data_IF_120354786516
#
_entry.id   IF_120354786516
#
_cell.length_a   1.000
_cell.length_b   1.000
_cell.length_c   1.000
_cell.angle_alpha   90.00
_cell.angle_beta   90.00
_cell.angle_gamma   90.00
#
_symmetry.space_group_name_H-M   'P 1'
#
loop_
_entity.id
_entity.type
_entity.pdbx_description
1 polymer ?
#
# COMPACT_ATOMS: atom_id res chain seq x y z
N UNK A 1 22.03 -15.62 43.22
CA UNK A 1 20.20 -15.43 42.35
C UNK A 1 19.77 -14.57 41.31
N UNK A 2 19.95 -13.58 42.00
CA UNK A 2 19.13 -12.42 41.30
C UNK A 2 19.84 -12.09 40.05
N UNK A 3 21.21 -11.89 39.64
CA UNK A 3 22.02 -11.82 38.13
C UNK A 3 21.47 -13.27 37.32
N UNK A 4 20.98 -14.60 37.55
CA UNK A 4 21.13 -15.48 36.79
C UNK A 4 19.45 -15.45 36.43
N UNK A 5 18.43 -15.09 37.39
CA UNK A 5 17.23 -15.10 37.58
C UNK A 5 17.04 -13.40 36.00
N UNK A 6 17.84 -12.54 36.08
CA UNK A 6 17.59 -11.48 34.94
C UNK A 6 18.15 -12.28 33.61
N UNK A 7 19.47 -12.89 33.75
CA UNK A 7 20.00 -13.31 32.28
C UNK A 7 19.34 -14.49 31.65
N UNK A 8 18.39 -15.30 32.44
CA UNK A 8 17.23 -16.37 31.73
C UNK A 8 16.38 -15.34 31.23
N UNK A 9 15.77 -14.33 31.99
CA UNK A 9 14.54 -13.54 31.02
C UNK A 9 14.51 -12.98 29.92
N UNK A 10 16.04 -12.08 30.63
CA UNK A 10 16.26 -11.63 29.32
C UNK A 10 16.75 -12.46 27.89
N UNK A 11 17.09 -13.55 28.24
CA UNK A 11 17.58 -14.91 27.29
C UNK A 11 16.10 -14.92 26.39
N UNK A 12 15.10 -15.89 27.45
CA UNK A 12 14.25 -16.04 26.98
C UNK A 12 13.19 -14.52 26.05
N UNK A 13 12.89 -13.72 26.22
CA UNK A 13 12.61 -12.49 25.73
C UNK A 13 13.66 -12.17 24.59
N UNK A 14 14.56 -12.39 23.94
CA UNK A 14 15.56 -12.24 22.74
C UNK A 14 15.16 -13.59 21.60
N UNK A 15 14.99 -14.80 22.22
CA UNK A 15 14.21 -15.76 21.98
C UNK A 15 12.93 -15.71 21.10
N UNK A 16 12.07 -15.29 21.66
CA UNK A 16 10.94 -14.77 21.53
C UNK A 16 10.66 -13.78 20.43
N UNK A 17 11.44 -13.09 20.65
CA UNK A 17 11.44 -11.57 19.60
C UNK A 17 12.27 -12.14 18.19
N UNK A 18 13.14 -13.44 17.85
CA UNK A 18 13.60 -14.02 17.19
C UNK A 18 12.69 -14.44 16.75
N UNK A 19 11.74 -15.43 17.05
CA UNK A 19 10.80 -16.35 16.46
C UNK A 19 9.67 -15.25 15.95
N UNK A 20 9.25 -14.44 16.75
CA UNK A 20 8.32 -13.28 16.32
C UNK A 20 8.35 -12.82 15.22
N UNK A 21 9.69 -12.24 15.14
CA UNK A 21 10.08 -12.06 13.67
C UNK A 21 10.41 -13.11 12.47
N UNK A 22 10.74 -14.20 12.59
CA UNK A 22 10.40 -15.28 11.76
C UNK A 22 9.57 -15.68 11.34
N UNK A 23 8.51 -15.75 12.53
CA UNK A 23 7.22 -16.25 11.87
C UNK A 23 5.96 -14.70 11.25
N UNK A 24 6.82 -13.28 11.30
CA UNK A 24 6.01 -12.38 10.58
C UNK A 24 5.97 -12.65 9.31
N UNK A 25 4.59 -12.84 7.98
CA UNK A 25 4.70 -13.30 7.24
C UNK A 25 4.36 -11.20 6.50
N UNK A 26 4.91 -11.22 5.57
CA UNK A 26 4.08 -10.21 4.76
C UNK A 26 3.08 -9.72 4.51
N UNK A 27 2.00 -9.02 5.48
CA UNK A 27 0.78 -9.16 5.53
C UNK A 27 0.33 -8.31 4.08
N UNK A 28 0.98 -7.81 3.24
CA UNK A 28 0.77 -6.87 1.88
C UNK A 28 -0.54 -8.20 0.94
N UNK A 29 -1.46 -8.54 1.46
CA UNK A 29 -2.62 -9.06 0.69
C UNK A 29 -3.63 -8.09 0.25
N UNK A 30 -3.88 -8.17 -1.29
CA UNK A 30 -5.08 -8.09 -1.93
C UNK A 30 -6.17 -7.75 -0.71
N UNK A 31 -6.35 -6.51 -0.65
CA UNK A 31 -8.12 -6.48 -0.05
C UNK A 31 -9.37 -6.89 -0.58
N UNK A 32 -9.10 -7.11 -2.23
CA UNK A 32 -9.94 -8.47 -2.94
C UNK A 32 -10.73 -6.93 -3.21
N UNK A 33 -12.27 -7.15 -3.47
CA UNK A 33 -13.09 -7.00 -4.35
C UNK A 33 -13.96 -5.36 -3.41
N UNK A 34 -13.49 -4.84 -4.01
CA UNK A 34 -14.37 -3.59 -3.12
C UNK A 34 -15.57 -3.13 -3.71
N UNK A 35 -17.18 -3.30 -2.53
CA UNK A 35 -18.46 -3.06 -2.79
C UNK A 35 -18.93 -2.13 -1.36
N UNK A 36 -18.92 -1.00 -2.17
CA UNK A 36 -19.72 0.27 -1.54
C UNK A 36 -20.13 1.20 -1.60
N UNK A 37 -21.18 2.19 -0.96
CA UNK A 37 -22.15 2.84 -1.70
C UNK A 37 -21.21 3.67 -2.24
N UNK A 38 -20.35 4.65 -2.07
CA UNK A 38 -19.40 5.65 -2.62
C UNK A 38 -17.91 5.61 -1.94
N UNK A 39 -17.13 5.96 -2.65
CA UNK A 39 -15.63 6.51 -2.80
C UNK A 39 -15.12 7.94 -2.83
N UNK A 40 -14.86 8.39 -1.66
CA UNK A 40 -14.41 9.70 -1.72
C UNK A 40 -12.96 9.56 -1.09
N UNK A 41 -12.15 10.23 -2.32
CA UNK A 41 -10.61 10.02 -2.06
C UNK A 41 -10.12 11.62 -1.69
N UNK A 42 -9.84 11.43 -0.41
CA UNK A 42 -9.27 13.02 -0.28
C UNK A 42 -7.60 13.18 -0.15
N UNK A 43 -7.22 14.15 0.12
CA UNK A 43 -5.70 14.36 -0.05
C UNK A 43 -5.23 15.28 0.69
N UNK A 44 -4.16 15.44 1.72
CA UNK A 44 -3.57 16.67 2.56
C UNK A 44 -3.04 17.64 1.73
N UNK A 45 -2.54 17.79 0.48
CA UNK A 45 -1.70 18.81 -0.34
C UNK A 45 -1.72 18.32 -1.25
N UNK A 46 -1.75 16.75 -2.03
CA UNK A 46 -1.41 16.61 -3.65
C UNK A 46 -2.42 16.17 -4.46
N UNK A 47 -3.87 16.16 -3.85
CA UNK A 47 -4.62 15.45 -4.80
C UNK A 47 -5.04 14.58 -4.48
N UNK A 48 -6.72 13.70 -4.21
CA UNK A 48 -6.96 12.56 -4.07
C UNK A 48 -7.06 12.11 -5.87
N UNK A 49 -6.58 10.38 -5.84
CA UNK A 49 -6.72 9.87 -7.23
C UNK A 49 -6.80 8.68 -7.29
N UNK A 50 -7.24 7.85 -8.48
CA UNK A 50 -7.41 6.30 -8.06
C UNK A 50 -6.73 6.56 -9.87
N UNK A 51 -5.49 4.74 -9.49
CA UNK A 51 -4.55 4.85 -10.83
C UNK A 51 -4.95 3.02 -11.01
N UNK A 52 -4.68 3.27 -11.91
CA UNK A 52 -4.98 1.71 -12.28
C UNK A 52 -3.73 1.34 -13.15
N UNK A 53 -3.20 -0.04 -13.12
CA UNK A 53 -1.80 -0.63 -13.75
C UNK A 53 -2.29 -2.06 -14.68
N UNK A 54 -1.44 -2.66 -15.57
CA UNK A 54 -1.67 -3.77 -16.44
C UNK A 54 -0.48 -4.28 -15.88
N UNK A 55 -0.35 -5.70 -15.41
CA UNK A 55 0.43 -6.95 -14.98
C UNK A 55 1.82 -6.30 -15.37
N UNK A 56 1.72 -5.87 -16.26
CA UNK A 56 3.43 -5.26 -16.45
C UNK A 56 3.87 -3.94 -15.33
N UNK A 57 3.06 -3.72 -14.75
CA UNK A 57 3.10 -2.54 -13.41
C UNK A 57 3.01 -0.95 -14.58
N UNK A 58 2.44 -1.29 -15.89
CA UNK A 58 2.41 0.09 -16.39
C UNK A 58 0.72 0.73 -16.13
N UNK A 59 1.21 2.57 -15.92
CA UNK A 59 -0.55 2.94 -15.38
C UNK A 59 -1.02 2.46 -16.87
N UNK A 60 -2.71 2.27 -16.68
CA UNK A 60 -3.41 1.96 -17.75
C UNK A 60 -4.88 3.33 -17.11
N UNK A 61 -4.86 4.10 -16.06
CA UNK A 61 -5.56 5.26 -15.81
C UNK A 61 -5.09 5.74 -14.81
N UNK A 62 -5.45 7.46 -15.16
CA UNK A 62 -5.56 8.03 -13.79
C UNK A 62 -7.15 9.43 -13.71
N UNK A 63 -7.63 9.04 -12.81
CA UNK A 63 -8.65 9.38 -12.52
C UNK A 63 -8.07 10.42 -11.20
N UNK A 64 -8.09 11.83 -11.03
CA UNK A 64 -7.92 12.49 -10.36
C UNK A 64 -8.04 13.94 -9.72
N UNK A 65 -7.48 14.75 -9.42
CA UNK A 65 -7.36 16.43 -9.17
C UNK A 65 -6.29 16.94 -9.98
N UNK A 66 -6.06 18.01 -11.02
CA UNK A 66 -4.95 18.55 -10.97
C UNK A 66 -4.93 19.94 -10.94
N UNK A 67 -3.97 20.76 -10.82
CA UNK A 67 -4.14 22.26 -10.55
C UNK A 67 -5.47 23.36 -10.88
N UNK A 68 -6.22 23.19 -11.34
CA UNK A 68 -7.80 23.49 -11.76
C UNK A 68 -8.66 22.67 -11.50
N UNK A 69 -8.74 21.28 -11.58
CA UNK A 69 -10.15 20.76 -11.43
C UNK A 69 -9.79 19.33 -11.64
N UNK A 70 -10.68 18.15 -11.50
CA UNK A 70 -10.71 17.23 -11.91
C UNK A 70 -10.38 16.71 -13.32
N UNK A 71 -9.80 15.73 -13.66
CA UNK A 71 -9.32 14.71 -14.92
C UNK A 71 -8.96 13.68 -15.05
N UNK A 72 -9.51 12.82 -16.32
CA UNK A 72 -9.25 11.47 -16.24
C UNK A 72 -8.18 11.41 -17.53
N UNK A 73 -7.15 10.63 -17.61
CA UNK A 73 -6.15 10.29 -18.85
C UNK A 73 -5.91 9.06 -18.65
N UNK A 74 -6.11 8.23 -19.68
CA UNK A 74 -5.85 7.07 -20.09
C UNK A 74 -4.61 6.68 -20.62
N UNK A 75 -4.33 5.40 -20.62
CA UNK A 75 -2.99 4.63 -21.42
C UNK A 75 -3.08 3.60 -21.74
N UNK A 76 -2.22 3.17 -22.92
CA UNK A 76 -1.92 1.84 -23.88
C UNK A 76 -1.61 1.08 -23.50
N UNK A 77 -1.23 -0.22 -23.29
CA UNK A 77 0.08 -1.05 -22.56
C UNK A 77 1.40 -0.79 -22.85
N UNK A 78 1.35 0.22 -23.10
CA UNK A 78 2.69 0.39 -22.99
C UNK A 78 3.19 1.78 -22.19
N UNK A 79 2.40 2.26 -21.88
CA UNK A 79 2.10 3.79 -21.14
C UNK A 79 2.23 5.12 -22.05
N UNK A 80 1.63 4.84 -22.98
CA UNK A 80 1.36 5.68 -23.86
C UNK A 80 0.36 6.71 -23.84
N UNK A 81 0.04 8.08 -23.32
CA UNK A 81 -1.31 8.87 -23.36
C UNK A 81 -2.07 8.43 -24.72
N UNK A 82 -4.02 7.48 -24.08
CA UNK A 82 -4.36 7.45 -25.37
C UNK A 82 -5.51 8.74 -25.26
N UNK A 83 -5.81 8.98 -24.40
CA UNK A 83 -6.91 9.99 -23.82
C UNK A 83 -6.82 11.30 -22.40
N UNK A 84 -7.24 12.42 -22.89
CA UNK A 84 -7.08 12.96 -21.74
C UNK A 84 -8.55 13.75 -21.66
N UNK A 85 -9.26 13.83 -20.80
CA UNK A 85 -11.00 14.33 -20.67
C UNK A 85 -10.81 15.22 -18.87
#
# INVERSE_FOLDING_TARGET
>A
MKQYTIGFITGACLIASAVMFMGAKNQHENLGDITVNSITVLSDGSGGYIKTYNSDGKQTSYLGTGGTGGFLETFDATGQSTSYL
#
